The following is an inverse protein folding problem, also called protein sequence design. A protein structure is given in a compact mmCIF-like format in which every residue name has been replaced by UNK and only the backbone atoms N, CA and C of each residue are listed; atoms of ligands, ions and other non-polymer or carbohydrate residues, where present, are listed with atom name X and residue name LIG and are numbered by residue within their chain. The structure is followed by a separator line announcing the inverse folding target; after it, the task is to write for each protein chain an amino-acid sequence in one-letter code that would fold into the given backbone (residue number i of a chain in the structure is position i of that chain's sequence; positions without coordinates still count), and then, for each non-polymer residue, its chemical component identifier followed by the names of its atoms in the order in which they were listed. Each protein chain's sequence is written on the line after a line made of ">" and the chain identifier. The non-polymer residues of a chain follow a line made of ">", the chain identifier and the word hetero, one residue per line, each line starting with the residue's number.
data_IF_955093469276
#
_entry.id   IF_955093469276
#
_cell.length_a   1.000
_cell.length_b   1.000
_cell.length_c   1.000
_cell.angle_alpha   90.00
_cell.angle_beta   90.00
_cell.angle_gamma   90.00
#
_symmetry.space_group_name_H-M   'P 1'
#
loop_
_entity.id
_entity.type
_entity.pdbx_description
1 polymer ?
#
# COMPACT_ATOMS: atom_id res chain seq x y z
N UNK A 1 -4.40 14.31 26.68
CA UNK A 1 -3.27 14.98 25.80
C UNK A 1 -2.76 14.41 24.37
N UNK A 2 -4.27 15.17 23.41
CA UNK A 2 -4.55 14.26 22.35
C UNK A 2 -3.59 15.15 21.03
N UNK A 3 -2.28 15.28 21.33
CA UNK A 3 -1.45 15.58 20.31
C UNK A 3 -1.42 14.62 18.84
N UNK A 4 -2.07 14.62 17.87
CA UNK A 4 -2.41 14.36 16.44
C UNK A 4 -3.48 12.64 16.04
N UNK A 5 -4.66 13.30 15.75
CA UNK A 5 -5.39 11.97 15.15
C UNK A 5 -4.27 11.79 13.99
N UNK A 6 -4.13 10.39 13.62
CA UNK A 6 -3.85 10.01 12.45
C UNK A 6 -2.13 9.84 12.67
N UNK A 7 -1.28 9.89 13.57
CA UNK A 7 0.09 9.79 13.44
C UNK A 7 -0.13 7.87 13.81
N UNK A 8 0.49 7.44 12.85
CA UNK A 8 0.94 5.98 12.94
C UNK A 8 2.25 5.77 13.37
N UNK A 9 3.02 4.86 13.91
CA UNK A 9 3.79 4.72 15.35
C UNK A 9 4.89 5.00 14.38
N UNK A 10 5.31 4.81 13.11
CA UNK A 10 6.36 5.86 12.09
C UNK A 10 6.88 6.79 12.30
N UNK A 11 6.12 7.72 13.31
CA UNK A 11 6.68 9.15 13.63
C UNK A 11 7.80 9.40 14.40
N UNK A 12 7.89 7.98 15.04
CA UNK A 12 8.45 8.09 16.13
C UNK A 12 9.93 7.37 15.76
N UNK A 13 10.00 6.89 14.67
CA UNK A 13 11.16 5.80 14.12
C UNK A 13 12.28 7.14 14.08
N UNK A 14 12.09 8.52 13.28
CA UNK A 14 13.33 8.90 13.36
C UNK A 14 14.21 9.46 14.75
N UNK A 15 13.61 9.36 15.60
CA UNK A 15 13.79 9.56 17.08
C UNK A 15 14.80 8.35 18.06
N UNK A 16 14.39 6.92 17.30
CA UNK A 16 15.14 6.00 17.82
C UNK A 16 16.85 5.95 17.16
N UNK A 17 17.32 6.12 16.67
CA UNK A 17 19.03 6.37 16.24
C UNK A 17 19.44 7.57 17.28
N UNK A 18 18.75 8.60 17.65
CA UNK A 18 19.53 9.58 19.30
C UNK A 18 18.91 8.68 20.27
N UNK A 19 18.03 8.31 20.46
CA UNK A 19 17.32 7.55 21.54
C UNK A 19 18.49 6.49 22.09
N UNK A 20 18.90 5.22 20.66
CA UNK A 20 20.03 4.78 21.31
C UNK A 20 21.33 4.77 21.31
N UNK A 21 22.14 5.88 21.16
CA UNK A 21 23.24 6.13 21.17
C UNK A 21 23.17 7.01 22.41
N UNK A 22 21.82 7.57 23.03
CA UNK A 22 21.60 8.39 24.45
C UNK A 22 21.70 6.98 25.42
N UNK A 23 20.96 6.30 25.58
CA UNK A 23 21.13 4.91 25.83
C UNK A 23 21.93 4.06 25.94
N UNK A 24 22.65 3.91 24.60
CA UNK A 24 24.29 3.39 24.44
C UNK A 24 24.82 3.99 25.57
N UNK A 25 25.04 5.33 25.78
CA UNK A 25 26.49 6.06 26.54
C UNK A 25 25.90 6.21 28.20
N UNK A 26 24.46 6.25 28.12
CA UNK A 26 24.29 5.93 29.77
C UNK A 26 24.64 4.38 30.18
N UNK A 27 24.05 3.16 29.49
CA UNK A 27 24.88 1.90 29.73
C UNK A 27 26.38 1.88 29.84
N UNK A 28 27.17 2.63 29.42
CA UNK A 28 28.83 2.69 29.03
C UNK A 28 29.21 3.19 30.51
N UNK A 29 28.80 3.83 31.25
CA UNK A 29 28.92 4.81 32.53
C UNK A 29 28.32 3.65 33.79
N UNK A 30 28.23 2.13 33.35
CA UNK A 30 27.43 0.93 34.62
C UNK A 30 29.08 0.90 35.25
N UNK A 31 29.98 0.85 35.90
CA UNK A 31 31.36 0.94 36.97
C UNK A 31 30.79 -0.80 36.86
N UNK A 32 29.58 -1.28 37.33
CA UNK A 32 29.60 -2.91 37.33
C UNK A 32 29.61 -3.61 35.95
N UNK A 33 30.75 -4.03 35.81
CA UNK A 33 30.78 -5.25 34.42
C UNK A 33 29.61 -6.27 34.58
N UNK A 34 29.22 -6.70 35.52
CA UNK A 34 28.05 -7.59 35.48
C UNK A 34 26.92 -7.00 35.26
N UNK A 35 26.50 -6.22 35.94
CA UNK A 35 25.52 -5.21 35.68
C UNK A 35 25.21 -4.55 34.35
N UNK A 36 26.49 -4.05 33.90
CA UNK A 36 26.32 -3.34 32.11
C UNK A 36 26.05 -4.52 31.54
N UNK A 37 26.71 -6.13 32.07
CA UNK A 37 26.25 -7.35 30.89
C UNK A 37 24.82 -7.51 31.22
N UNK A 38 24.31 -7.83 32.26
CA UNK A 38 22.90 -7.96 32.36
C UNK A 38 22.20 -7.20 31.51
N UNK A 39 22.39 -5.62 31.91
CA UNK A 39 21.37 -4.67 31.25
C UNK A 39 21.58 -4.81 29.74
N UNK A 40 22.83 -4.77 29.04
CA UNK A 40 22.97 -5.26 27.53
C UNK A 40 21.83 -6.78 26.93
N UNK A 41 22.80 -7.82 27.85
CA UNK A 41 21.59 -8.79 27.82
C UNK A 41 19.87 -8.88 27.38
N UNK A 42 19.78 -8.20 28.50
CA UNK A 42 18.40 -7.76 28.56
C UNK A 42 17.48 -7.05 27.85
N UNK A 43 18.48 -5.91 27.18
CA UNK A 43 17.69 -5.17 26.13
C UNK A 43 17.40 -6.04 25.14
N UNK A 44 18.44 -6.74 24.45
CA UNK A 44 18.79 -7.95 23.41
C UNK A 44 17.77 -8.69 23.83
N UNK A 45 17.74 -9.49 24.90
CA UNK A 45 16.60 -10.31 25.12
C UNK A 45 14.86 -9.91 24.90
N UNK A 46 14.95 -8.84 25.48
CA UNK A 46 13.27 -8.05 25.03
C UNK A 46 13.55 -7.43 23.52
N UNK A 47 14.29 -7.42 22.97
CA UNK A 47 13.85 -6.68 21.49
C UNK A 47 13.61 -8.03 20.79
N UNK A 48 14.32 -8.94 20.89
CA UNK A 48 14.29 -10.06 20.28
C UNK A 48 12.73 -10.78 20.54
N UNK A 49 12.62 -10.79 21.49
CA UNK A 49 11.38 -11.58 22.21
C UNK A 49 10.12 -10.08 21.71
N UNK A 50 10.58 -9.44 21.74
CA UNK A 50 9.34 -8.56 20.65
C UNK A 50 9.17 -8.44 19.62
N UNK A 51 10.21 -8.70 18.78
CA UNK A 51 10.24 -8.82 17.37
C UNK A 51 9.14 -10.12 17.05
N UNK A 52 10.02 -10.99 17.62
CA UNK A 52 9.16 -12.61 17.28
C UNK A 52 8.08 -12.67 18.31
N UNK A 53 7.65 -11.72 19.16
CA UNK A 53 6.52 -11.93 19.37
C UNK A 53 5.50 -11.11 18.71
N UNK A 54 5.72 -9.75 17.78
CA UNK A 54 5.01 -9.04 17.15
C UNK A 54 4.92 -9.81 15.47
N UNK A 55 5.95 -10.53 14.83
CA UNK A 55 5.97 -11.18 13.80
C UNK A 55 5.51 -12.33 13.62
N UNK A 56 5.56 -13.46 14.53
CA UNK A 56 5.71 -14.59 14.00
C UNK A 56 4.62 -15.95 15.31
N UNK A 57 4.47 -15.07 16.75
CA UNK A 57 3.77 -15.77 17.48
C UNK A 57 2.25 -15.36 17.35
N UNK A 58 1.49 -16.76 17.37
CA UNK A 58 -0.35 -15.89 17.12
C UNK A 58 -0.50 -16.10 18.51
N UNK A 59 -1.75 -15.42 18.77
CA UNK A 59 -2.46 -14.81 19.88
C UNK A 59 -2.18 -13.56 20.46
N UNK A 60 -2.93 -12.85 20.64
CA UNK A 60 -2.67 -11.52 22.21
C UNK A 60 -2.59 -11.45 23.56
N UNK A 61 -1.78 -11.51 23.59
CA UNK A 61 -1.65 -10.88 25.50
C UNK A 61 -1.98 -9.60 25.74
N UNK A 62 -2.83 -9.76 26.43
CA UNK A 62 -3.75 -8.64 26.96
C UNK A 62 -3.21 -8.49 28.49
N UNK A 63 -2.41 -7.24 28.94
CA UNK A 63 -2.35 -6.81 29.94
C UNK A 63 -3.38 -6.04 30.71
N UNK A 64 -4.39 -6.55 32.00
CA UNK A 64 -5.42 -6.13 32.03
C UNK A 64 -5.16 -4.48 32.76
N UNK A 65 -5.71 -3.62 32.26
CA UNK A 65 -6.04 -2.32 32.72
C UNK A 65 -5.02 -1.03 31.89
N UNK A 66 -4.29 -1.63 30.80
CA UNK A 66 -3.65 -1.08 29.50
C UNK A 66 -4.26 -1.16 28.19
N UNK A 67 -4.77 -1.41 28.10
CA UNK A 67 -6.05 -2.01 26.90
C UNK A 67 -4.92 -2.24 25.62
N UNK A 68 -5.40 -3.55 24.88
CA UNK A 68 -4.70 -4.06 23.43
C UNK A 68 -3.55 -4.79 23.83
N UNK A 69 -2.51 -5.45 22.70
CA UNK A 69 -2.08 -6.37 23.14
C UNK A 69 -0.41 -5.57 24.04
N UNK A 70 0.43 -6.55 24.57
CA UNK A 70 1.28 -5.96 25.79
C UNK A 70 2.30 -5.49 24.76
N UNK A 71 2.80 -5.56 23.53
CA UNK A 71 3.87 -4.87 22.26
C UNK A 71 3.15 -4.31 20.87
N UNK A 72 2.15 -3.87 21.31
CA UNK A 72 1.00 -3.30 20.04
C UNK A 72 0.60 -4.09 19.39
N UNK A 73 0.31 -3.68 18.15
CA UNK A 73 -0.39 -4.19 17.22
C UNK A 73 0.18 -5.29 16.33
N UNK A 74 0.06 -6.59 16.67
CA UNK A 74 0.50 -7.75 15.78
C UNK A 74 -0.15 -7.67 14.18
N UNK A 75 1.29 -7.57 13.36
CA UNK A 75 0.69 -7.77 11.75
C UNK A 75 1.25 -9.35 11.54
N UNK A 76 0.69 -10.42 11.87
CA UNK A 76 1.07 -11.74 11.65
C UNK A 76 1.08 -12.25 9.86
N UNK A 77 1.99 -12.50 9.08
CA UNK A 77 1.42 -12.68 8.15
C UNK A 77 0.17 -13.48 7.53
N UNK A 78 -0.30 -13.04 6.65
CA UNK A 78 -1.94 -13.70 5.94
C UNK A 78 -1.21 -14.42 4.88
N UNK A 79 -1.73 -15.45 4.94
CA UNK A 79 -1.70 -15.99 3.25
C UNK A 79 -2.39 -16.07 2.29
N UNK A 80 -3.09 -15.16 2.43
CA UNK A 80 -4.71 -14.62 1.64
C UNK A 80 -3.83 -14.10 0.28
N UNK A 81 -4.69 -14.61 -0.75
CA UNK A 81 -3.86 -13.94 -2.13
C UNK A 81 -4.88 -12.91 -2.89
N UNK A 82 -4.07 -11.67 -2.21
CA UNK A 82 -4.84 -10.02 -2.89
C UNK A 82 -4.74 -10.20 -4.12
N UNK A 83 -4.21 -10.97 -5.03
CA UNK A 83 -4.23 -11.38 -6.54
C UNK A 83 -2.77 -10.05 -7.12
N UNK A 84 -2.39 -9.37 -6.62
CA UNK A 84 -1.22 -8.19 -7.07
C UNK A 84 -0.90 -8.81 -7.81
N UNK A 85 0.10 -10.00 -8.38
CA UNK A 85 0.67 -10.54 -9.32
C UNK A 85 0.04 -10.79 -10.60
N UNK A 86 -1.22 -11.80 -10.39
CA UNK A 86 -2.45 -11.41 -11.70
C UNK A 86 -2.23 -10.57 -11.98
N UNK A 87 -3.12 -9.85 -11.41
CA UNK A 87 -3.06 -8.30 -11.89
C UNK A 87 -2.71 -7.76 -12.37
N UNK A 88 -1.20 -7.34 -11.98
CA UNK A 88 0.07 -6.77 -12.82
C UNK A 88 0.47 -7.62 -14.30
N UNK A 89 0.18 -9.19 -14.24
CA UNK A 89 0.62 -9.91 -15.56
C UNK A 89 -0.48 -9.70 -16.68
N UNK A 90 -1.75 -9.52 -16.15
CA UNK A 90 -2.66 -9.11 -16.86
C UNK A 90 -2.55 -7.98 -17.58
N UNK A 91 -2.37 -7.01 -16.55
CA UNK A 91 -2.46 -5.73 -17.13
C UNK A 91 -1.00 -5.78 -18.13
N UNK A 92 -0.17 -6.44 -18.16
CA UNK A 92 1.33 -6.31 -18.78
C UNK A 92 0.78 -6.86 -20.03
N UNK A 93 0.31 -7.95 -20.30
CA UNK A 93 -0.23 -8.94 -21.06
C UNK A 93 -1.20 -8.08 -22.24
N UNK A 94 -2.16 -7.37 -21.63
CA UNK A 94 -3.08 -6.70 -22.12
C UNK A 94 -2.75 -5.60 -22.49
N UNK A 95 -1.65 -4.76 -21.74
CA UNK A 95 -0.88 -2.70 -22.21
C UNK A 95 -0.09 -3.76 -23.50
N UNK A 96 0.90 -4.89 -23.68
CA UNK A 96 2.46 -5.05 -24.34
C UNK A 96 3.31 -4.04 -24.63
N UNK A 97 3.57 -3.12 -23.66
CA UNK A 97 4.53 -2.00 -24.13
C UNK A 97 5.25 -2.35 -24.79
N UNK A 98 6.06 -1.47 -25.69
CA UNK A 98 6.71 -2.14 -26.52
C UNK A 98 8.65 -1.41 -25.56
N UNK A 99 9.45 -2.04 -26.00
CA UNK A 99 10.86 -2.13 -25.50
C UNK A 99 11.35 -0.46 -24.92
N UNK A 100 11.19 -0.33 -23.49
CA UNK A 100 11.43 0.90 -23.22
C UNK A 100 10.37 1.91 -22.89
N UNK A 101 9.32 1.67 -23.27
CA UNK A 101 8.03 2.13 -22.94
C UNK A 101 7.60 0.95 -21.00
N UNK A 102 6.85 1.97 -20.68
CA UNK A 102 6.09 1.34 -18.95
C UNK A 102 4.60 1.86 -19.90
N UNK A 103 3.87 1.06 -18.88
CA UNK A 103 2.00 1.26 -18.94
C UNK A 103 2.08 2.49 -17.54
N UNK A 104 1.39 3.20 -17.79
CA UNK A 104 0.68 3.72 -16.46
C UNK A 104 -0.33 3.64 -16.01
N UNK A 105 -0.58 3.22 -14.62
CA UNK A 105 -1.44 2.22 -13.95
C UNK A 105 -1.71 3.05 -13.00
N UNK A 106 -2.54 3.22 -12.50
CA UNK A 106 -3.38 3.91 -11.41
C UNK A 106 -4.27 3.50 -10.46
N UNK A 107 -4.10 3.33 -9.37
CA UNK A 107 -5.28 2.84 -8.31
C UNK A 107 -6.28 3.60 -7.66
N UNK A 108 -7.44 3.62 -7.45
CA UNK A 108 -8.60 4.06 -6.85
C UNK A 108 -8.78 3.17 -5.23
N UNK A 109 -7.88 2.57 -4.70
CA UNK A 109 -7.79 1.68 -3.88
C UNK A 109 -6.96 2.23 -2.70
N UNK A 110 -7.42 2.33 -1.00
CA UNK A 110 -7.16 2.46 0.06
C UNK A 110 -7.48 1.15 0.75
N UNK A 111 -6.81 -0.05 1.03
CA UNK A 111 -6.82 -1.38 2.07
C UNK A 111 -5.21 -1.42 2.01
N UNK A 112 -5.29 -1.88 3.06
CA UNK A 112 -3.80 -2.21 4.05
C UNK A 112 -3.13 -3.17 2.80
N UNK A 113 -4.06 -4.10 2.63
CA UNK A 113 -2.80 -5.11 1.79
C UNK A 113 -3.56 -5.16 -0.15
N UNK A 114 -4.16 -4.01 -0.66
CA UNK A 114 -4.51 -3.80 -1.39
C UNK A 114 -4.38 -2.24 -2.03
N UNK A 115 -3.24 -1.56 -2.22
CA UNK A 115 -2.54 -0.62 -2.26
C UNK A 115 -1.89 -0.20 -3.16
N UNK A 116 -1.54 1.11 -3.62
CA UNK A 116 -0.60 1.46 -4.58
C UNK A 116 0.72 0.88 -4.36
N UNK A 117 1.02 1.31 -2.76
CA UNK A 117 2.73 0.66 -2.50
C UNK A 117 2.79 -0.65 -2.57
N UNK A 118 1.61 -1.74 -2.36
CA UNK A 118 2.09 -2.85 -2.83
C UNK A 118 1.98 -3.60 -4.28
N UNK A 119 1.19 -2.78 -5.37
CA UNK A 119 1.86 -2.71 -6.04
C UNK A 119 2.63 -2.59 -7.10
N UNK A 120 3.42 -1.51 -6.66
CA UNK A 120 4.46 -0.75 -7.04
C UNK A 120 5.56 -1.39 -6.83
N UNK A 121 5.87 -1.73 -5.63
CA UNK A 121 7.09 -2.46 -5.21
C UNK A 121 7.26 -4.05 -5.73
N UNK A 122 5.72 -4.92 -6.09
CA UNK A 122 5.95 -5.99 -6.51
C UNK A 122 6.74 -5.39 -8.37
N UNK A 123 5.71 -5.01 -9.15
CA UNK A 123 6.18 -4.30 -9.86
C UNK A 123 7.82 -4.32 -10.09
N UNK A 124 8.18 -3.85 -9.33
CA UNK A 124 9.48 -3.09 -9.56
C UNK A 124 10.64 -4.19 -8.85
N UNK A 125 10.63 -5.63 -7.61
CA UNK A 125 11.14 -6.48 -7.55
C UNK A 125 11.05 -7.60 -8.70
N UNK A 126 10.11 -7.47 -9.34
CA UNK A 126 9.55 -7.73 -10.73
C UNK A 126 10.17 -7.35 -11.83
N UNK A 127 10.64 -6.30 -11.90
CA UNK A 127 11.26 -5.35 -13.40
C UNK A 127 9.69 -5.25 -14.45
N UNK A 128 8.82 -5.21 -14.13
CA UNK A 128 8.04 -5.22 -14.97
C UNK A 128 7.37 -3.71 -15.47
N UNK A 129 7.04 -3.52 -16.88
CA UNK A 129 7.50 -1.80 -17.45
C UNK A 129 6.16 -1.75 -16.91
N UNK A 130 5.93 -1.14 -15.95
CA UNK A 130 4.56 -0.34 -15.29
C UNK A 130 5.52 0.21 -14.01
N UNK A 131 4.79 1.90 -14.35
CA UNK A 131 4.99 2.42 -13.55
C UNK A 131 3.38 2.91 -12.65
N UNK A 132 3.43 2.40 -11.42
CA UNK A 132 1.99 3.22 -10.70
C UNK A 132 1.97 4.61 -10.24
N UNK A 133 1.02 4.66 -10.37
CA UNK A 133 1.17 6.79 -10.52
C UNK A 133 -0.54 6.43 -9.52
N UNK A 134 -0.45 7.63 -8.49
CA UNK A 134 -1.53 7.94 -7.74
C UNK A 134 -2.86 8.71 -8.95
N UNK A 135 -3.87 8.63 -8.65
CA UNK A 135 -4.82 9.38 -9.26
C UNK A 135 -4.89 10.87 -8.97
N UNK A 136 -4.54 11.96 -10.07
CA UNK A 136 -4.64 13.44 -9.58
C UNK A 136 -6.04 13.59 -9.57
N UNK A 137 -5.90 15.29 -9.65
CA UNK A 137 -7.52 15.93 -10.03
C UNK A 137 -8.16 15.52 -11.76
N UNK A 138 -7.09 15.69 -12.34
CA UNK A 138 -7.58 14.97 -13.84
C UNK A 138 -7.58 13.74 -13.85
N UNK A 139 -8.69 13.21 -13.79
CA UNK A 139 -9.07 11.63 -14.19
C UNK A 139 -8.97 11.03 -15.21
N UNK A 140 -8.29 10.37 -15.83
CA UNK A 140 -7.91 9.58 -17.06
C UNK A 140 -6.92 10.00 -17.91
N UNK A 141 -5.98 11.58 -17.65
CA UNK A 141 -5.13 12.12 -18.52
C UNK A 141 -3.77 11.07 -18.31
N UNK A 142 -3.41 10.70 -19.23
CA UNK A 142 -2.07 9.71 -19.26
C UNK A 142 -1.92 8.54 -18.59
N UNK A 143 -3.23 8.20 -18.66
CA UNK A 143 -3.43 6.83 -18.40
C UNK A 143 -3.68 5.56 -18.90
N UNK A 144 -3.55 4.44 -18.53
CA UNK A 144 -3.45 3.17 -19.48
C UNK A 144 -4.53 2.46 -18.63
N UNK A 145 -4.52 2.08 -17.50
CA UNK A 145 -5.00 1.31 -16.51
C UNK A 145 -5.71 1.91 -15.29
N UNK A 146 -7.12 1.62 -15.17
CA UNK A 146 -7.21 2.45 -13.86
C UNK A 146 -7.19 0.73 -12.62
N UNK A 147 -7.22 0.20 -11.69
CA UNK A 147 -7.00 -0.45 -10.44
C UNK A 147 -8.50 0.54 -9.86
N UNK A 148 -9.55 -0.41 -9.49
CA UNK A 148 -10.44 0.16 -8.66
C UNK A 148 -10.72 -0.81 -7.41
N UNK A 149 -11.44 -1.01 -6.06
CA UNK A 149 -12.25 -1.64 -5.33
C UNK A 149 -13.35 -1.58 -5.66
N UNK A 150 -14.34 -2.55 -5.71
CA UNK A 150 -15.86 -2.05 -6.00
C UNK A 150 -16.59 -1.68 -4.66
N UNK A 151 -16.15 -1.61 -3.13
CA UNK A 151 -16.38 -1.74 -1.92
C UNK A 151 -15.48 -1.19 -1.01
N UNK A 152 -15.42 0.16 -0.67
CA UNK A 152 -15.25 0.49 0.60
C UNK A 152 -15.80 2.22 0.16
N UNK A 153 -16.38 2.66 2.01
CA UNK A 153 -16.84 3.70 2.21
C UNK A 153 -16.66 4.35 3.60
N UNK A 154 -16.69 2.86 4.63
CA UNK A 154 -16.57 3.59 5.88
C UNK A 154 -15.80 3.25 6.73
N UNK A 155 -14.78 2.32 6.60
CA UNK A 155 -13.83 1.74 7.64
C UNK A 155 -12.14 2.33 7.54
N UNK A 156 -11.45 2.75 5.60
CA UNK A 156 -10.83 2.78 5.11
C UNK A 156 -10.73 4.44 5.57
N UNK A 157 -9.05 4.74 5.87
CA UNK A 157 -9.01 6.08 5.79
C UNK A 157 -8.83 6.76 4.89
N UNK A 158 -9.08 8.20 4.11
CA UNK A 158 -8.70 8.79 3.04
C UNK A 158 -9.39 8.08 1.79
N UNK A 159 -10.27 7.37 2.01
CA UNK A 159 -11.53 7.20 0.98
C UNK A 159 -12.25 8.36 0.34
N UNK A 160 -12.52 9.59 1.48
CA UNK A 160 -12.89 10.58 0.65
C UNK A 160 -12.37 11.75 -0.29
N UNK A 161 -11.03 11.45 0.03
CA UNK A 161 -10.37 12.04 -1.35
C UNK A 161 -10.52 11.05 -2.65
N UNK A 162 -10.32 10.22 -2.28
CA UNK A 162 -10.78 8.65 -3.61
C UNK A 162 -12.40 8.85 -4.43
N UNK A 163 -13.12 8.92 -3.38
CA UNK A 163 -14.56 8.78 -3.64
C UNK A 163 -14.93 9.30 -5.20
N UNK A 164 -14.57 10.81 -4.72
CA UNK A 164 -14.77 11.68 -6.07
C UNK A 164 -14.33 11.07 -7.33
N UNK A 165 -13.23 10.82 -7.30
CA UNK A 165 -12.56 10.34 -8.72
C UNK A 165 -13.03 9.36 -8.92
N UNK A 166 -13.26 8.19 -8.14
CA UNK A 166 -14.32 6.86 -8.51
C UNK A 166 -15.53 7.05 -8.69
N UNK A 167 -16.34 8.04 -8.43
CA UNK A 167 -17.68 8.46 -8.78
C UNK A 167 -17.37 9.07 -10.26
N UNK A 168 -16.36 9.55 -10.31
CA UNK A 168 -16.08 10.50 -11.33
C UNK A 168 -15.84 9.54 -13.03
N UNK A 169 -15.20 8.50 -12.24
CA UNK A 169 -14.79 7.14 -13.39
C UNK A 169 -15.74 6.55 -13.82
N UNK A 170 -16.58 6.69 -12.67
CA UNK A 170 -18.12 5.33 -13.01
C UNK A 170 -19.04 5.96 -13.75
N UNK A 171 -19.07 7.79 -13.69
CA UNK A 171 -20.62 8.21 -14.30
C UNK A 171 -19.87 9.40 -15.18
N UNK A 172 -19.04 9.80 -15.08
CA UNK A 172 -18.90 10.43 -16.71
C UNK A 172 -18.91 9.57 -17.98
N UNK A 173 -20.02 10.25 -18.69
CA UNK A 173 -19.97 9.17 -20.00
C UNK A 173 -18.43 9.00 -21.00
N UNK A 174 -17.65 10.25 -20.75
CA UNK A 174 -16.35 10.80 -21.48
C UNK A 174 -15.33 9.51 -21.01
N UNK A 175 -15.56 9.24 -19.67
CA UNK A 175 -14.36 8.42 -18.81
C UNK A 175 -14.79 7.29 -19.21
N UNK A 176 -15.97 7.00 -19.49
CA UNK A 176 -16.55 5.48 -19.24
C UNK A 176 -16.50 4.65 -20.74
N UNK A 177 -16.25 6.03 -21.72
CA UNK A 177 -16.61 5.75 -23.43
C UNK A 177 -14.65 5.44 -23.39
N UNK A 178 -14.02 6.07 -22.83
CA UNK A 178 -12.37 5.99 -22.55
C UNK A 178 -11.77 4.61 -22.51
N UNK A 179 -12.39 4.41 -20.69
CA UNK A 179 -12.52 3.70 -19.90
C UNK A 179 -13.16 2.37 -20.30
N UNK A 180 -12.85 0.95 -20.23
CA UNK A 180 -13.75 -0.18 -20.39
C UNK A 180 -13.21 -1.02 -19.11
N UNK A 181 -14.24 -1.74 -18.77
CA UNK A 181 -13.49 -3.13 -17.79
C UNK A 181 -13.36 -3.52 -18.04
N UNK A 182 -11.81 -3.97 -18.01
CA UNK A 182 -10.99 -5.20 -19.06
C UNK A 182 -10.80 -6.32 -18.01
N UNK A 183 -10.71 -6.56 -16.74
CA UNK A 183 -11.23 -7.99 -15.82
C UNK A 183 -11.83 -7.41 -14.31
N UNK A 184 -12.46 -8.44 -13.35
CA UNK A 184 -12.67 -8.49 -12.18
C UNK A 184 -11.86 -9.45 -11.83
N UNK A 185 -11.99 -9.23 -10.24
CA UNK A 185 -11.17 -10.39 -9.28
C UNK A 185 -11.47 -10.34 -8.27
N UNK A 186 -12.16 -11.59 -7.30
CA UNK A 186 -12.37 -11.67 -6.42
C UNK A 186 -11.49 -11.24 -5.12
N UNK A 187 -11.32 -10.85 -4.60
CA UNK A 187 -10.58 -10.73 -3.33
C UNK A 187 -11.08 -11.59 -2.08
N UNK A 188 -10.01 -11.91 -1.00
CA UNK A 188 -10.25 -11.99 0.00
C UNK A 188 -11.33 -11.84 1.04
N UNK A 189 -11.49 -10.46 0.95
CA UNK A 189 -12.22 -9.97 2.16
C UNK A 189 -14.19 -10.33 1.44
N UNK A 190 -14.17 -11.20 0.23
CA UNK A 190 -15.65 -10.52 -0.63
C UNK A 190 -15.86 -9.57 -1.44
N UNK A 191 -14.70 -8.77 -1.76
CA UNK A 191 -14.78 -7.58 -2.23
C UNK A 191 -14.36 -7.55 -3.69
N UNK A 192 -14.32 -7.16 -4.59
CA UNK A 192 -13.89 -7.25 -5.95
C UNK A 192 -13.01 -6.37 -6.37
N UNK A 193 -11.67 -6.61 -6.90
CA UNK A 193 -11.11 -5.85 -7.89
C UNK A 193 -11.92 -5.34 -9.23
N UNK A 194 -11.38 -3.92 -9.94
CA UNK A 194 -11.96 -4.08 -10.97
C UNK A 194 -11.12 -3.33 -11.61
N UNK A 195 -10.44 -3.94 -12.95
CA UNK A 195 -9.33 -3.01 -13.37
C UNK A 195 -10.06 -2.55 -15.09
N UNK A 196 -9.65 -1.61 -15.01
CA UNK A 196 -10.20 -0.59 -16.52
C UNK A 196 -9.34 -0.34 -17.53
N UNK A 197 -9.06 -0.84 -18.65
CA UNK A 197 -8.31 -0.19 -19.41
C UNK A 197 -8.74 0.65 -20.43
N UNK A 198 -7.82 1.75 -21.06
CA UNK A 198 -7.54 2.48 -21.63
C UNK A 198 -8.57 1.81 -23.49
N UNK A 199 -9.11 2.22 -23.67
CA UNK A 199 -9.09 2.16 -25.15
C UNK A 199 -9.19 3.12 -26.23
N UNK A 200 -7.74 2.98 -27.11
CA UNK A 200 -7.57 3.79 -27.95
C UNK A 200 -8.50 3.55 -28.98
N UNK A 201 -9.88 4.49 -29.35
CA UNK A 201 -11.00 4.49 -30.41
C UNK A 201 -9.90 5.58 -31.38
N UNK A 202 -9.38 4.64 -32.77
CA UNK A 202 -8.73 5.66 -33.04
C UNK A 202 -10.07 6.91 -33.63
N UNK A 203 -9.90 8.09 -34.19
CA UNK A 203 -10.61 9.20 -34.32
C UNK A 203 -11.32 9.47 -35.80
N UNK A 204 -11.66 7.69 -36.65
CA UNK A 204 -12.51 7.69 -37.52
C UNK A 204 -13.36 8.68 -37.88
N UNK A 205 -14.07 9.68 -36.88
CA UNK A 205 -15.35 10.02 -37.21
C UNK A 205 -14.90 11.96 -37.35
N UNK A 206 -13.42 12.51 -36.45
CA UNK A 206 -12.97 13.95 -37.18
C UNK A 206 -12.73 13.93 -38.35
N UNK A 207 -13.38 14.23 -39.75
CA UNK A 207 -13.23 15.13 -40.50
C UNK A 207 -12.12 16.13 -40.40
N UNK A 208 -10.96 15.71 -41.04
CA UNK A 208 -9.86 16.92 -41.20
C UNK A 208 -8.38 16.27 -40.81
N UNK A 209 -8.63 14.74 -40.35
CA UNK A 209 -6.99 13.81 -39.37
C UNK A 209 -6.13 13.62 -40.61
N UNK A 210 -6.37 14.43 -41.38
CA UNK A 210 -5.35 13.73 -42.48
C UNK A 210 -3.98 14.85 -43.02
N UNK A 211 -4.00 15.62 -42.11
CA UNK A 211 -2.56 16.46 -41.32
C UNK A 211 -2.20 16.64 -39.98
N UNK A 212 -1.67 16.08 -39.62
CA UNK A 212 -0.79 15.93 -38.42
C UNK A 212 0.58 15.34 -38.45
#
# INVERSE_FOLDING_TARGET
>A
MTLLKNKDHRYILPLLPPLALMTSLAVTRIARLGLRRAVCGLTLGVGLFSYLYAGFLPGNWEIPGIGGPLLGEKMVPRPENWRVDEILDDIVAAGQPPPGQTLTVRTMTYHRYFQRGAFRDRAEIRGLPVDMKSVKRNVGEMTDFFIIRNRSLSDDSGVEALSPKKNRLLQDPALQNTFTLFRTYPLPDGTRALVYQKRVVPAKNLKGAENL
#
